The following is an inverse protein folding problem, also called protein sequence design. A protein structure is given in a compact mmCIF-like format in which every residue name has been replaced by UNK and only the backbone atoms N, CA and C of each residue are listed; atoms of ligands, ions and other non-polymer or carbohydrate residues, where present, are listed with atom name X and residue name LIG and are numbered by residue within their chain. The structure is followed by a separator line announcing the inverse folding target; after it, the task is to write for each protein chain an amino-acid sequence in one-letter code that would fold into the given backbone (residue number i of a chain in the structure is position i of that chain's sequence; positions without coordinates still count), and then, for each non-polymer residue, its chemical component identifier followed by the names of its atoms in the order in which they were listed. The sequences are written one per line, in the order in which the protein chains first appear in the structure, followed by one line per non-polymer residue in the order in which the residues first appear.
data_IF_354614358209
#
_entry.id   IF_354614358209
#
_cell.length_a   1.000
_cell.length_b   1.000
_cell.length_c   1.000
_cell.angle_alpha   90.00
_cell.angle_beta   90.00
_cell.angle_gamma   90.00
#
_symmetry.space_group_name_H-M   'P 1'
#
loop_
_entity.id
_entity.type
_entity.pdbx_description
1 polymer ?
#
# COMPACT_ATOMS: atom_id res chain seq x y z
N UNK A 1 10.47 1.83 61.21
CA UNK A 1 11.32 2.63 61.34
C UNK A 1 10.91 4.03 61.72
N UNK A 2 9.39 3.93 62.08
CA UNK A 2 9.03 5.11 63.70
C UNK A 2 10.01 5.23 64.39
N UNK A 3 11.08 4.21 64.96
CA UNK A 3 12.07 4.31 65.94
C UNK A 3 13.20 5.26 65.53
N UNK A 4 13.31 5.80 64.66
CA UNK A 4 14.71 6.56 64.63
C UNK A 4 14.23 8.14 64.21
N UNK A 5 12.95 8.90 64.42
CA UNK A 5 12.76 10.38 63.81
C UNK A 5 12.90 10.81 62.56
N UNK A 6 13.08 9.62 61.64
CA UNK A 6 13.73 9.87 60.26
C UNK A 6 12.89 10.79 59.55
N UNK A 7 11.61 11.13 59.88
CA UNK A 7 10.65 11.14 58.64
C UNK A 7 10.37 12.74 58.46
N UNK A 8 11.23 13.56 59.25
CA UNK A 8 11.46 15.15 59.10
C UNK A 8 12.87 15.65 58.46
N UNK A 9 14.35 14.96 58.87
CA UNK A 9 15.20 15.44 58.56
C UNK A 9 15.80 14.80 57.06
N UNK A 10 16.08 15.94 56.37
CA UNK A 10 16.82 16.08 54.94
C UNK A 10 18.00 15.23 55.03
N UNK A 11 18.17 14.18 54.94
CA UNK A 11 19.26 13.24 54.63
C UNK A 11 20.38 13.61 53.92
N UNK A 12 20.91 15.02 53.98
CA UNK A 12 22.27 15.22 53.92
C UNK A 12 23.98 14.56 53.59
N UNK A 13 23.60 13.49 53.25
CA UNK A 13 24.78 12.19 53.34
C UNK A 13 25.16 12.03 52.04
N UNK A 14 26.95 12.86 51.99
CA UNK A 14 27.55 12.88 51.12
C UNK A 14 27.42 11.40 50.38
N UNK A 15 27.28 10.32 50.91
CA UNK A 15 27.16 9.20 50.71
C UNK A 15 26.05 8.84 49.86
N UNK A 16 25.01 9.37 50.23
CA UNK A 16 23.60 8.83 49.48
C UNK A 16 23.58 10.00 48.22
N UNK A 17 24.35 10.96 48.14
CA UNK A 17 24.29 11.74 46.78
C UNK A 17 24.74 11.24 45.92
N UNK A 18 26.54 10.60 46.20
CA UNK A 18 26.89 9.29 45.66
C UNK A 18 26.03 8.48 44.88
N UNK A 19 25.65 7.87 46.32
CA UNK A 19 24.71 6.47 45.44
C UNK A 19 23.46 6.98 44.44
N UNK A 20 22.75 7.61 44.67
CA UNK A 20 21.78 8.17 43.86
C UNK A 20 22.57 8.40 42.42
N UNK A 21 23.38 9.41 42.36
CA UNK A 21 24.03 9.88 41.02
C UNK A 21 24.46 8.39 40.46
N UNK A 22 25.32 7.78 41.35
CA UNK A 22 25.72 6.62 40.52
C UNK A 22 24.02 5.62 39.63
N UNK A 23 23.10 5.80 40.81
CA UNK A 23 22.07 4.94 40.03
C UNK A 23 21.24 5.84 38.68
N UNK A 24 21.15 7.28 38.78
CA UNK A 24 21.32 7.81 37.84
C UNK A 24 21.83 7.82 36.81
N UNK A 25 22.67 7.96 36.71
CA UNK A 25 23.53 7.77 35.87
C UNK A 25 23.25 6.22 34.26
N UNK A 26 23.56 5.22 36.14
CA UNK A 26 23.31 4.12 35.14
C UNK A 26 21.52 3.78 34.49
N UNK A 27 20.41 4.82 35.27
CA UNK A 27 19.13 4.26 34.87
C UNK A 27 19.22 5.64 33.16
N UNK A 28 20.17 6.32 33.21
CA UNK A 28 20.37 7.35 32.01
C UNK A 28 21.06 6.56 30.69
N UNK A 29 21.76 5.94 31.18
CA UNK A 29 22.93 4.52 30.60
C UNK A 29 21.69 3.94 29.78
N UNK A 30 20.87 3.31 30.81
CA UNK A 30 19.83 1.86 29.76
C UNK A 30 18.86 2.95 28.81
N UNK A 31 18.62 3.87 29.09
CA UNK A 31 17.31 4.65 28.72
C UNK A 31 17.91 5.33 27.55
N UNK A 32 19.44 5.89 27.28
CA UNK A 32 19.69 5.43 25.92
C UNK A 32 20.03 4.89 25.27
N UNK A 33 20.98 3.61 25.90
CA UNK A 33 20.65 2.14 25.32
C UNK A 33 19.81 2.14 24.40
N UNK A 34 18.52 1.74 25.54
CA UNK A 34 17.36 1.32 24.99
C UNK A 34 16.66 2.22 23.53
N UNK A 35 17.03 3.83 23.78
CA UNK A 35 16.96 4.94 22.59
C UNK A 35 17.62 4.50 21.46
N UNK A 36 18.96 4.35 21.71
CA UNK A 36 19.84 4.08 20.54
C UNK A 36 19.20 2.32 19.87
N UNK A 37 19.28 1.32 20.54
CA UNK A 37 18.61 0.22 19.86
C UNK A 37 17.51 0.77 18.65
N UNK A 38 16.86 1.50 19.58
CA UNK A 38 15.22 1.98 18.43
C UNK A 38 15.47 2.37 17.16
N UNK A 39 16.42 3.65 17.61
CA UNK A 39 16.75 4.32 16.62
C UNK A 39 17.25 3.05 15.42
N UNK A 40 18.62 2.45 15.87
CA UNK A 40 19.07 1.41 14.50
C UNK A 40 18.12 0.75 13.90
N UNK A 41 17.05 0.46 14.48
CA UNK A 41 15.89 -0.46 13.56
C UNK A 41 15.22 0.42 12.82
N UNK A 42 14.71 1.71 13.36
CA UNK A 42 14.04 2.32 12.25
C UNK A 42 14.87 3.14 11.08
N UNK A 43 15.81 3.44 11.23
CA UNK A 43 16.89 3.86 10.35
C UNK A 43 16.85 2.40 9.34
N UNK A 44 16.90 1.63 9.56
CA UNK A 44 16.70 0.19 8.28
C UNK A 44 14.72 0.64 7.85
N UNK A 45 14.09 0.80 7.89
CA UNK A 45 12.76 1.02 7.81
C UNK A 45 13.19 2.39 6.82
N UNK A 46 13.64 3.90 7.32
CA UNK A 46 13.56 5.12 6.98
C UNK A 46 14.70 5.15 5.81
N UNK A 47 15.18 3.98 5.76
CA UNK A 47 16.25 4.40 4.50
C UNK A 47 14.87 3.80 3.09
N UNK A 48 14.95 2.32 3.26
CA UNK A 48 14.16 1.65 2.92
C UNK A 48 12.37 2.57 2.16
N UNK A 49 11.92 3.60 3.42
CA UNK A 49 11.00 4.80 2.97
C UNK A 49 11.11 5.58 1.62
N UNK A 50 12.49 5.52 2.21
CA UNK A 50 13.08 7.28 1.95
C UNK A 50 13.39 6.39 -0.04
N UNK A 51 13.64 5.26 -0.91
CA UNK A 51 13.54 5.18 -1.84
C UNK A 51 12.06 4.75 -2.07
N UNK A 52 10.92 3.92 -1.42
CA UNK A 52 10.08 3.93 -1.71
C UNK A 52 9.27 5.03 -2.39
N UNK A 53 9.10 6.38 -1.57
CA UNK A 53 8.99 7.28 -1.41
C UNK A 53 9.70 8.35 -2.71
N UNK A 54 10.92 8.12 -3.58
CA UNK A 54 11.30 8.44 -4.60
C UNK A 54 10.75 7.79 -5.65
N UNK A 55 10.84 6.23 -5.67
CA UNK A 55 9.81 5.53 -6.74
C UNK A 55 8.68 6.56 -6.79
N UNK A 56 7.91 6.36 -5.75
CA UNK A 56 6.40 7.18 -5.76
C UNK A 56 6.67 8.71 -6.28
N UNK A 57 7.74 9.40 -6.47
CA UNK A 57 7.83 10.50 -7.08
C UNK A 57 8.04 10.47 -8.55
N UNK A 58 8.99 9.33 -8.79
CA UNK A 58 9.58 9.13 -10.38
C UNK A 58 7.99 8.79 -10.85
N UNK A 59 7.35 7.88 -10.40
CA UNK A 59 5.64 7.80 -11.29
C UNK A 59 4.97 8.96 -11.27
N UNK A 60 4.63 9.20 -10.68
CA UNK A 60 3.98 10.74 -10.53
C UNK A 60 4.45 12.20 -11.26
N UNK A 61 6.09 12.06 -11.19
CA UNK A 61 6.77 13.26 -12.29
C UNK A 61 6.47 12.85 -13.78
N UNK A 62 7.02 11.57 -13.83
CA UNK A 62 6.76 11.25 -15.31
C UNK A 62 5.80 11.64 -16.30
N UNK A 63 5.73 11.94 -17.48
CA UNK A 63 5.02 12.16 -18.42
C UNK A 63 4.20 11.15 -19.42
N UNK A 64 5.81 10.05 -19.47
CA UNK A 64 5.34 8.91 -19.99
C UNK A 64 5.97 8.12 -19.50
N UNK A 65 5.16 6.64 -19.12
CA UNK A 65 5.33 5.29 -18.03
C UNK A 65 5.30 3.93 -19.03
N UNK A 66 5.03 4.31 -20.44
CA UNK A 66 4.89 2.69 -21.46
C UNK A 66 6.09 2.37 -21.67
N UNK A 67 7.04 3.05 -21.65
CA UNK A 67 8.46 2.31 -21.79
C UNK A 67 8.73 1.45 -20.58
N UNK A 68 8.94 2.26 -18.95
CA UNK A 68 8.50 1.20 -18.19
C UNK A 68 7.95 0.21 -18.03
N UNK A 69 6.78 0.33 -18.45
CA UNK A 69 5.57 -0.97 -18.14
C UNK A 69 6.65 -2.12 -19.53
N UNK A 70 6.68 -1.49 -20.70
CA UNK A 70 7.31 -2.84 -21.84
C UNK A 70 8.72 -3.24 -21.12
N UNK A 71 9.23 -2.42 -20.53
CA UNK A 71 10.69 -3.02 -20.04
C UNK A 71 10.39 -4.15 -18.63
N UNK A 72 9.35 -3.65 -18.11
CA UNK A 72 9.37 -4.84 -16.76
C UNK A 72 7.88 -6.25 -17.45
N UNK A 73 7.99 -5.87 -18.41
CA UNK A 73 6.79 -6.75 -19.21
C UNK A 73 8.01 -7.62 -19.77
N UNK A 74 9.17 -7.34 -20.84
CA UNK A 74 10.10 -7.68 -21.01
C UNK A 74 10.74 -8.63 -19.58
N UNK A 75 11.08 -7.76 -18.87
CA UNK A 75 11.60 -8.74 -17.69
C UNK A 75 10.96 -10.08 -16.83
N UNK A 76 9.93 -9.71 -17.00
CA UNK A 76 8.88 -10.63 -16.48
C UNK A 76 8.61 -12.00 -17.40
N UNK A 77 8.57 -11.72 -18.65
CA UNK A 77 8.52 -12.80 -19.45
C UNK A 77 10.00 -13.43 -19.54
N UNK A 78 11.16 -13.09 -19.78
CA UNK A 78 12.45 -13.62 -19.67
C UNK A 78 12.52 -14.46 -17.92
N UNK A 79 12.08 -13.99 -17.06
CA UNK A 79 12.72 -14.19 -15.74
C UNK A 79 11.80 -15.78 -16.45
N UNK A 80 10.41 -15.92 -16.28
CA UNK A 80 9.39 -17.28 -16.73
C UNK A 80 10.06 -18.40 -17.95
N UNK A 81 10.57 -17.73 -19.00
CA UNK A 81 11.38 -18.88 -19.97
C UNK A 81 12.23 -19.24 -19.28
N UNK A 82 13.38 -18.15 -18.20
CA UNK A 82 14.45 -18.97 -18.08
C UNK A 82 14.52 -19.72 -16.50
N UNK A 83 12.92 -19.49 -15.93
CA UNK A 83 12.72 -20.40 -15.10
C UNK A 83 12.37 -21.50 -15.19
N UNK A 84 11.12 -21.67 -16.27
CA UNK A 84 11.42 -22.94 -16.96
C UNK A 84 11.99 -23.73 -17.60
N UNK A 85 13.17 -22.86 -18.54
CA UNK A 85 14.12 -23.83 -19.01
C UNK A 85 15.56 -24.56 -17.88
N UNK A 86 14.93 -24.03 -16.49
CA UNK A 86 15.96 -24.70 -15.44
C UNK A 86 14.89 -25.76 -14.92
N UNK A 87 13.95 -26.25 -15.09
CA UNK A 87 13.34 -27.41 -14.68
C UNK A 87 13.56 -28.25 -15.51
N UNK A 88 14.35 -29.72 -15.71
CA UNK A 88 14.34 -30.78 -17.16
C UNK A 88 13.31 -31.45 -16.50
N UNK A 89 12.20 -31.32 -15.61
CA UNK A 89 10.92 -31.96 -15.49
C UNK A 89 9.59 -31.15 -15.68
N UNK A 90 9.94 -30.22 -16.69
CA UNK A 90 8.68 -29.64 -16.84
C UNK A 90 8.13 -29.91 -17.94
N UNK A 91 6.77 -30.39 -17.37
CA UNK A 91 5.34 -30.98 -18.02
C UNK A 91 5.47 -30.23 -19.80
N UNK A 92 5.71 -30.50 -20.79
CA UNK A 92 4.90 -30.11 -22.17
C UNK A 92 4.04 -28.82 -21.62
N UNK A 93 4.16 -27.79 -22.81
CA UNK A 93 2.77 -26.76 -22.10
C UNK A 93 3.12 -25.85 -20.96
N UNK A 94 3.77 -26.24 -20.06
CA UNK A 94 3.87 -25.53 -18.64
C UNK A 94 4.77 -23.73 -18.96
N UNK A 95 5.38 -23.49 -19.81
CA UNK A 95 5.52 -22.53 -20.41
C UNK A 95 4.65 -21.63 -21.04
N UNK A 96 4.26 -22.30 -21.72
CA UNK A 96 2.37 -21.75 -22.48
C UNK A 96 1.61 -21.11 -21.29
N UNK A 97 1.00 -22.05 -20.59
CA UNK A 97 0.42 -21.69 -19.19
C UNK A 97 0.80 -20.68 -18.18
N UNK A 98 2.23 -20.61 -18.12
CA UNK A 98 3.06 -19.78 -16.53
C UNK A 98 2.67 -18.27 -18.18
N UNK A 99 3.26 -18.37 -19.15
CA UNK A 99 3.03 -16.63 -19.52
C UNK A 99 1.38 -16.48 -20.03
N UNK A 100 0.75 -17.22 -20.24
CA UNK A 100 -1.09 -16.89 -20.49
C UNK A 100 -1.28 -16.74 -19.18
N UNK A 101 -0.57 -16.26 -18.40
CA UNK A 101 -1.22 -15.73 -16.95
C UNK A 101 -1.73 -14.01 -17.21
N UNK A 102 -0.32 -13.69 -17.70
CA UNK A 102 -0.50 -12.88 -17.67
C UNK A 102 -0.20 -11.55 -19.11
N UNK A 103 0.93 -12.72 -20.21
CA UNK A 103 0.97 -12.18 -21.60
C UNK A 103 -0.36 -12.15 -22.13
N UNK A 104 -0.64 -11.25 -23.27
CA UNK A 104 -1.87 -11.91 -23.99
C UNK A 104 -1.67 -12.51 -25.55
N UNK A 105 -1.39 -13.63 -25.17
CA UNK A 105 -0.85 -14.48 -26.25
C UNK A 105 -2.14 -14.55 -27.06
N UNK A 106 -2.50 -14.38 -28.57
CA UNK A 106 -3.56 -14.55 -29.39
C UNK A 106 -3.92 -16.04 -29.19
N UNK A 107 -5.42 -16.20 -29.40
CA UNK A 107 -6.24 -17.13 -29.08
C UNK A 107 -5.74 -18.15 -30.34
N UNK A 108 -5.22 -17.80 -31.49
CA UNK A 108 -4.84 -19.16 -32.60
C UNK A 108 -3.54 -19.04 -32.48
N UNK A 109 -2.82 -18.93 -31.34
CA UNK A 109 -1.14 -19.21 -31.17
C UNK A 109 -1.68 -20.35 -30.06
N UNK A 110 -1.07 -21.57 -30.38
CA UNK A 110 -0.73 -22.79 -28.99
C UNK A 110 0.66 -23.12 -28.99
N UNK A 111 0.69 -23.64 -27.60
CA UNK A 111 1.83 -24.30 -26.92
C UNK A 111 2.91 -24.63 -27.96
N UNK A 112 2.19 -25.26 -28.58
CA UNK A 112 3.65 -26.13 -30.04
C UNK A 112 4.20 -25.02 -30.50
N UNK A 113 3.28 -24.29 -31.14
CA UNK A 113 4.09 -23.10 -32.01
C UNK A 113 4.76 -22.30 -30.80
N UNK A 114 4.42 -21.93 -29.27
CA UNK A 114 5.02 -20.58 -28.59
C UNK A 114 6.49 -21.83 -28.32
N UNK A 115 6.57 -23.55 -27.81
CA UNK A 115 7.53 -23.75 -27.20
C UNK A 115 8.66 -24.07 -28.46
N UNK A 116 8.32 -24.08 -29.88
CA UNK A 116 8.87 -24.31 -31.03
C UNK A 116 9.88 -22.84 -31.53
N UNK A 117 9.96 -21.40 -30.72
CA UNK A 117 10.60 -20.43 -31.21
C UNK A 117 11.56 -20.53 -30.06
N UNK A 118 12.53 -19.93 -30.49
CA UNK A 118 13.98 -19.52 -29.52
C UNK A 118 14.00 -18.76 -28.30
N UNK A 119 14.30 -19.01 -27.31
CA UNK A 119 13.56 -17.79 -26.10
C UNK A 119 14.07 -16.42 -27.08
N UNK A 120 14.81 -15.84 -27.34
CA UNK A 120 14.97 -14.40 -27.64
C UNK A 120 13.78 -14.13 -28.73
N UNK A 121 13.14 -15.00 -29.43
CA UNK A 121 12.23 -14.82 -30.57
C UNK A 121 11.10 -14.92 -29.97
N UNK A 122 10.40 -15.66 -28.80
CA UNK A 122 9.47 -15.57 -27.65
C UNK A 122 9.33 -14.59 -27.08
N UNK A 123 10.17 -13.84 -26.32
CA UNK A 123 10.39 -12.39 -25.97
C UNK A 123 9.65 -11.29 -26.68
N UNK A 124 10.70 -11.21 -27.91
CA UNK A 124 10.29 -10.70 -28.93
C UNK A 124 8.63 -10.29 -29.59
N UNK A 125 8.72 -11.35 -29.42
CA UNK A 125 6.72 -11.67 -30.29
C UNK A 125 6.15 -11.84 -28.83
N UNK A 126 6.32 -12.07 -27.52
CA UNK A 126 5.51 -11.95 -26.28
C UNK A 126 4.93 -10.18 -26.34
N UNK A 127 6.63 -9.15 -26.31
CA UNK A 127 6.38 -7.78 -26.22
C UNK A 127 5.33 -7.05 -27.41
N UNK A 128 5.79 -7.89 -28.67
CA UNK A 128 4.93 -7.41 -29.61
C UNK A 128 3.38 -7.58 -29.24
N UNK A 129 2.97 -9.12 -29.31
CA UNK A 129 1.17 -8.87 -28.40
C UNK A 129 1.42 -8.04 -27.38
N UNK A 130 2.05 -8.05 -26.18
CA UNK A 130 1.87 -6.46 -25.15
C UNK A 130 1.34 -5.20 -26.04
N UNK A 131 2.31 -4.62 -26.93
CA UNK A 131 2.34 -3.57 -27.16
C UNK A 131 1.10 -3.51 -27.61
N UNK A 132 0.48 -4.25 -28.99
CA UNK A 132 -0.87 -4.56 -29.92
C UNK A 132 -1.66 -3.95 -28.74
N UNK A 133 -1.95 -5.22 -28.31
CA UNK A 133 -3.17 -5.24 -26.69
C UNK A 133 -3.43 -3.45 -25.99
N UNK A 134 -1.78 -3.28 -25.29
CA UNK A 134 -1.77 -2.13 -24.92
C UNK A 134 -2.13 -1.22 -25.40
N UNK A 135 -2.13 -0.62 -26.83
CA UNK A 135 -2.17 0.52 -27.77
C UNK A 135 -3.77 -0.17 -27.81
N UNK A 136 -4.31 -0.79 -27.98
CA UNK A 136 -6.12 -1.33 -28.49
C UNK A 136 -6.82 -1.18 -27.25
N UNK A 137 -6.51 -1.09 -26.20
CA UNK A 137 -6.91 -0.83 -24.83
C UNK A 137 -6.45 0.39 -24.50
N UNK A 138 -5.76 1.00 -24.62
CA UNK A 138 -5.55 2.60 -24.71
C UNK A 138 -6.79 3.60 -25.70
N UNK A 139 -6.61 2.99 -26.68
CA UNK A 139 -7.72 3.49 -27.69
C UNK A 139 -8.96 3.37 -27.33
N UNK A 140 -9.26 2.27 -27.05
CA UNK A 140 -11.25 2.16 -26.76
C UNK A 140 -11.28 2.98 -25.16
N UNK A 141 -10.33 2.82 -24.19
CA UNK A 141 -10.83 3.05 -22.60
C UNK A 141 -10.98 4.61 -22.85
N UNK A 142 -9.91 5.90 -23.98
CA UNK A 142 -10.09 6.92 -24.02
C UNK A 142 -10.93 7.22 -25.07
N UNK A 143 -11.04 6.70 -26.40
CA UNK A 143 -12.43 6.98 -26.95
C UNK A 143 -14.28 6.86 -26.23
N UNK A 144 -14.08 5.75 -25.11
CA UNK A 144 -14.91 5.71 -24.28
C UNK A 144 -15.18 6.77 -22.91
N UNK A 145 -14.08 7.66 -22.99
CA UNK A 145 -13.75 8.44 -21.68
C UNK A 145 -14.04 9.60 -22.80
N UNK A 146 -13.59 10.05 -24.11
CA UNK A 146 -14.10 11.20 -24.44
C UNK A 146 -15.64 11.21 -24.83
N UNK A 147 -16.02 9.75 -25.76
CA UNK A 147 -17.54 9.65 -25.57
C UNK A 147 -18.27 10.10 -24.68
N UNK A 148 -17.89 9.61 -23.29
CA UNK A 148 -18.90 9.61 -21.96
C UNK A 148 -18.74 11.71 -22.00
N UNK A 149 -17.48 12.49 -22.09
CA UNK A 149 -17.55 13.84 -22.00
C UNK A 149 -18.46 14.62 -22.93
N UNK A 150 -18.70 13.71 -24.09
CA UNK A 150 -19.17 14.46 -25.32
C UNK A 150 -20.66 14.57 -24.79
N UNK A 151 -21.40 13.11 -24.73
CA UNK A 151 -22.81 12.79 -24.07
C UNK A 151 -23.36 13.54 -23.13
N UNK A 152 -22.58 13.78 -22.15
CA UNK A 152 -22.92 14.82 -21.06
C UNK A 152 -22.45 16.42 -21.47
N UNK A 153 -22.50 16.77 -22.53
CA UNK A 153 -22.49 17.92 -22.98
C UNK A 153 -21.39 19.05 -22.44
N UNK A 154 -20.53 18.20 -21.63
CA UNK A 154 -19.13 19.14 -21.62
C UNK A 154 -18.53 20.13 -21.98
N UNK A 155 -18.82 21.50 -21.61
CA UNK A 155 -18.26 22.92 -22.31
C UNK A 155 -16.75 22.56 -22.38
N UNK A 156 -16.37 23.06 -23.42
CA UNK A 156 -15.21 23.00 -24.26
C UNK A 156 -14.27 23.94 -22.69
N UNK A 157 -14.87 24.83 -21.91
CA UNK A 157 -14.09 25.76 -20.83
C UNK A 157 -14.03 24.60 -19.52
N UNK A 158 -14.85 23.80 -19.47
CA UNK A 158 -14.36 22.73 -18.79
C UNK A 158 -12.96 22.21 -18.67
N UNK A 159 -12.33 21.61 -19.65
CA UNK A 159 -10.83 21.25 -19.81
C UNK A 159 -9.81 22.29 -19.46
N UNK A 160 -10.43 23.89 -19.59
CA UNK A 160 -9.55 24.60 -18.83
C UNK A 160 -9.98 25.28 -17.68
N UNK A 161 -11.02 25.45 -17.31
CA UNK A 161 -10.94 25.99 -15.89
C UNK A 161 -11.46 24.47 -14.71
N UNK A 162 -11.07 23.16 -15.03
CA UNK A 162 -11.50 22.06 -14.26
C UNK A 162 -10.19 21.99 -13.30
N UNK A 163 -11.04 22.17 -11.87
CA UNK A 163 -10.01 21.80 -10.97
C UNK A 163 -9.50 20.04 -10.70
N UNK A 164 -10.40 19.79 -11.76
CA UNK A 164 -9.81 17.50 -11.80
C UNK A 164 -8.71 17.71 -12.14
N UNK A 165 -7.80 16.68 -11.81
CA UNK A 165 -6.31 16.48 -12.22
C UNK A 165 -6.40 16.16 -13.62
N UNK A 166 -7.21 15.40 -14.01
CA UNK A 166 -7.72 14.90 -15.67
C UNK A 166 -7.56 16.12 -16.65
N UNK A 167 -8.69 16.99 -16.64
CA UNK A 167 -8.69 18.56 -16.72
C UNK A 167 -7.19 19.02 -17.00
N UNK A 168 -6.87 19.08 -16.14
CA UNK A 168 -5.38 19.94 -15.57
C UNK A 168 -4.01 19.55 -17.17
N UNK A 169 -4.53 17.96 -16.87
CA UNK A 169 -3.56 16.98 -17.48
C UNK A 169 -3.83 17.14 -19.31
N UNK A 170 -5.02 17.30 -19.73
CA UNK A 170 -5.55 17.93 -20.53
C UNK A 170 -5.15 19.04 -21.46
N UNK A 171 -5.65 20.03 -20.58
CA UNK A 171 -5.06 21.87 -20.93
C UNK A 171 -3.66 21.43 -20.96
N UNK A 172 -2.85 20.78 -20.25
CA UNK A 172 -1.49 21.26 -20.41
C UNK A 172 -0.81 20.67 -21.69
N UNK A 173 -1.65 19.27 -21.77
CA UNK A 173 -1.42 18.63 -23.55
C UNK A 173 -2.16 19.40 -24.62
N UNK A 174 -2.82 20.18 -24.54
CA UNK A 174 -3.60 21.59 -25.35
C UNK A 174 -2.40 22.23 -25.92
N UNK A 175 -2.40 23.16 -24.68
CA UNK A 175 -1.48 24.13 -24.71
C UNK A 175 0.35 23.78 -25.01
N UNK A 176 0.55 22.56 -25.09
CA UNK A 176 2.34 21.92 -25.88
C UNK A 176 1.43 21.60 -27.40
N UNK A 177 0.31 21.52 -27.17
CA UNK A 177 -0.16 21.34 -28.77
C UNK A 177 -0.12 22.78 -29.65
N UNK A 178 0.47 23.72 -29.14
CA UNK A 178 0.35 25.14 -29.67
C UNK A 178 -1.26 25.52 -29.81
N UNK A 179 -2.26 24.75 -30.20
CA UNK A 179 -3.76 25.01 -30.40
C UNK A 179 -4.61 25.65 -29.61
N UNK A 180 -4.23 25.92 -28.12
CA UNK A 180 -4.72 26.70 -27.21
C UNK A 180 -6.13 27.75 -27.35
N UNK A 181 -5.30 28.56 -28.65
CA UNK A 181 -5.96 29.41 -29.12
C UNK A 181 -7.42 29.21 -29.99
N UNK A 182 -6.98 28.10 -30.23
CA UNK A 182 -8.40 27.39 -31.44
C UNK A 182 -9.76 26.72 -31.22
N UNK A 183 -8.86 26.47 -29.52
CA UNK A 183 -9.53 25.89 -28.37
C UNK A 183 -10.76 27.17 -27.94
N UNK A 184 -10.07 28.44 -27.71
CA UNK A 184 -10.59 29.82 -27.01
C UNK A 184 -12.26 29.61 -27.51
N UNK A 185 -11.65 30.04 -29.08
CA UNK A 185 -13.08 30.60 -29.92
C UNK A 185 -14.13 29.74 -29.57
N UNK A 186 -14.43 27.98 -28.58
CA UNK A 186 -15.23 26.86 -28.47
C UNK A 186 -15.42 26.95 -27.38
N UNK A 187 -14.89 28.10 -26.14
CA UNK A 187 -14.75 28.32 -24.76
C UNK A 187 -16.32 28.09 -24.22
N UNK A 188 -17.55 28.12 -24.35
CA UNK A 188 -18.61 28.61 -23.94
C UNK A 188 -19.73 27.36 -24.78
N UNK A 189 -19.28 26.26 -26.05
CA UNK A 189 -20.40 25.58 -26.42
C UNK A 189 -19.59 23.90 -26.26
N UNK A 190 -20.68 23.09 -26.31
CA UNK A 190 -20.22 21.78 -25.92
C UNK A 190 -18.64 20.87 -26.77
N UNK A 191 -18.59 19.92 -26.53
CA UNK A 191 -17.51 19.56 -26.75
C UNK A 191 -17.96 19.10 -28.58
N UNK A 192 -19.26 18.26 -28.32
CA UNK A 192 -20.00 17.92 -29.59
C UNK A 192 -20.32 18.93 -30.99
N UNK A 193 -19.37 20.46 -30.34
CA UNK A 193 -19.79 21.61 -31.67
C UNK A 193 -18.22 22.07 -32.11
N UNK A 194 -17.37 20.91 -31.61
CA UNK A 194 -16.33 21.50 -31.93
C UNK A 194 -15.56 21.20 -33.27
N UNK A 195 -14.92 21.66 -34.37
CA UNK A 195 -14.74 21.09 -35.84
C UNK A 195 -13.95 19.57 -35.84
N UNK A 196 -14.41 19.18 -36.40
CA UNK A 196 -13.66 17.40 -36.49
C UNK A 196 -12.26 17.18 -36.61
N UNK A 197 -11.29 18.63 -37.21
CA UNK A 197 -9.90 18.36 -36.83
C UNK A 197 -9.20 18.89 -35.17
N UNK A 198 -10.28 19.48 -34.48
CA UNK A 198 -9.90 20.07 -33.15
C UNK A 198 -10.45 19.00 -32.26
N UNK A 199 -11.30 18.52 -32.73
CA UNK A 199 -12.19 17.12 -32.15
C UNK A 199 -11.77 15.59 -32.35
N UNK A 200 -10.61 15.66 -32.99
CA UNK A 200 -9.96 14.68 -33.65
C UNK A 200 -8.93 14.37 -32.49
N UNK A 201 -8.25 15.66 -33.02
CA UNK A 201 -7.33 16.11 -31.84
C UNK A 201 -7.15 15.77 -30.36
N UNK A 202 -8.24 16.73 -29.87
CA UNK A 202 -8.84 16.36 -28.67
C UNK A 202 -9.11 14.97 -27.61
N UNK A 203 -9.56 14.57 -28.70
CA UNK A 203 -9.86 12.98 -28.44
C UNK A 203 -8.40 12.12 -28.76
N UNK A 204 -7.83 12.22 -29.59
CA UNK A 204 -5.96 11.88 -29.11
C UNK A 204 -5.47 11.99 -27.56
N UNK A 205 -5.75 13.51 -27.73
CA UNK A 205 -5.16 14.31 -26.32
C UNK A 205 -5.74 13.29 -25.04
N UNK A 206 -7.02 13.30 -24.83
CA UNK A 206 -7.70 12.57 -24.18
C UNK A 206 -7.70 10.81 -23.88
N UNK A 207 -7.26 10.34 -25.02
CA UNK A 207 -6.41 9.04 -24.95
C UNK A 207 -5.22 9.34 -24.70
N UNK A 208 -4.36 9.90 -24.50
CA UNK A 208 -2.99 9.63 -24.10
C UNK A 208 -2.91 10.44 -22.50
N UNK A 209 -3.56 10.98 -21.87
CA UNK A 209 -4.23 11.51 -20.87
C UNK A 209 -4.62 10.39 -19.90
N UNK A 210 -6.02 9.56 -20.71
CA UNK A 210 -6.41 8.51 -19.69
C UNK A 210 -5.55 7.35 -19.57
N UNK A 211 -4.41 6.77 -20.69
CA UNK A 211 -3.31 6.54 -20.43
C UNK A 211 -2.56 6.39 -19.38
N UNK A 212 -2.01 7.84 -19.19
CA UNK A 212 -1.11 8.35 -18.30
C UNK A 212 -1.73 7.86 -16.88
N UNK A 213 -2.81 8.25 -16.45
CA UNK A 213 -3.68 8.16 -15.12
C UNK A 213 -3.77 6.78 -14.67
N UNK A 214 -4.16 5.63 -15.81
CA UNK A 214 -4.56 4.31 -15.74
C UNK A 214 -3.03 4.09 -15.58
N UNK A 215 -1.95 4.29 -15.92
CA UNK A 215 -0.44 3.60 -15.76
C UNK A 215 -0.20 4.38 -14.07
N UNK A 216 -0.21 4.97 -14.35
CA UNK A 216 0.06 5.97 -12.93
C UNK A 216 -0.34 5.00 -11.53
N UNK A 217 -2.16 4.88 -11.90
CA UNK A 217 -2.75 4.73 -10.79
C UNK A 217 -2.17 2.85 -10.84
N UNK A 218 -2.41 2.23 -11.94
CA UNK A 218 -1.82 1.01 -11.60
C UNK A 218 -0.45 0.91 -10.71
N UNK A 219 0.63 1.63 -11.17
CA UNK A 219 2.07 1.41 -10.49
C UNK A 219 1.96 2.02 -9.05
N UNK A 220 1.18 2.87 -8.82
CA UNK A 220 1.16 3.46 -7.48
C UNK A 220 0.42 2.08 -6.52
N UNK A 221 -0.34 1.86 -6.91
CA UNK A 221 -1.32 0.85 -6.47
C UNK A 221 -0.85 -0.30 -5.66
N UNK A 222 0.29 -0.82 -7.03
CA UNK A 222 0.45 -2.19 -6.47
C UNK A 222 2.13 -1.87 -5.48
N UNK A 223 2.32 -0.78 -5.57
CA UNK A 223 3.89 0.21 -4.98
C UNK A 223 3.19 0.25 -3.40
N UNK A 224 1.93 0.80 -3.41
CA UNK A 224 0.97 0.78 -1.97
C UNK A 224 0.96 -0.17 -1.46
N UNK A 225 0.56 -1.23 -2.02
CA UNK A 225 -0.24 -2.40 -1.29
C UNK A 225 1.11 -3.36 -1.27
N UNK A 226 2.30 -3.21 -1.59
CA UNK A 226 2.81 -4.17 -0.89
C UNK A 226 3.45 -3.02 -0.16
N UNK A 227 4.16 -2.22 -0.21
CA UNK A 227 4.96 -1.74 0.80
C UNK A 227 4.12 -1.54 2.09
N UNK A 228 2.43 -1.37 2.20
CA UNK A 228 1.89 -1.49 3.86
C UNK A 228 1.82 -2.96 4.50
N UNK A 229 2.24 -3.66 3.25
CA UNK A 229 1.96 -5.21 3.45
C UNK A 229 3.93 -5.80 4.37
N UNK A 230 5.08 -5.08 3.70
CA UNK A 230 5.80 -4.77 3.99
C UNK A 230 6.54 -4.36 5.44
N UNK A 231 5.97 -3.64 5.56
CA UNK A 231 5.98 -2.62 6.62
C UNK A 231 5.39 -3.74 7.78
N UNK A 232 4.18 -4.04 8.02
CA UNK A 232 3.83 -5.34 8.66
C UNK A 232 4.61 -6.41 8.65
N UNK A 233 4.89 -6.71 7.79
CA UNK A 233 6.39 -7.88 7.52
C UNK A 233 7.85 -7.32 8.89
N UNK A 234 8.28 -6.30 8.62
CA UNK A 234 9.08 -5.50 9.34
C UNK A 234 8.76 -5.45 10.61
N UNK A 235 7.68 -5.23 11.13
CA UNK A 235 7.49 -5.20 12.31
C UNK A 235 7.32 -6.47 13.36
N UNK A 236 6.61 -7.68 12.53
CA UNK A 236 6.95 -8.75 12.98
C UNK A 236 7.96 -9.54 12.95
N UNK A 237 8.97 -8.97 12.31
CA UNK A 237 10.54 -9.46 12.05
C UNK A 237 11.33 -8.86 13.33
N UNK A 238 10.93 -7.59 13.72
CA UNK A 238 11.53 -6.92 14.72
C UNK A 238 11.10 -7.55 16.23
N UNK A 239 9.59 -8.18 16.11
CA UNK A 239 9.36 -8.84 17.35
C UNK A 239 10.10 -10.17 17.98
N UNK A 240 10.35 -10.77 16.19
CA UNK A 240 10.69 -11.75 16.33
C UNK A 240 12.69 -11.86 16.60
N UNK A 241 12.99 -10.68 16.29
CA UNK A 241 14.50 -11.54 16.09
C UNK A 241 15.40 -11.28 17.23
N UNK A 242 14.55 -10.81 18.39
CA UNK A 242 15.54 -10.81 19.60
C UNK A 242 15.75 -12.55 20.22
N UNK A 243 14.68 -13.28 19.55
CA UNK A 243 15.26 -14.98 19.58
C UNK A 243 16.17 -14.99 19.72
N UNK A 244 16.80 -14.33 18.07
CA UNK A 244 18.24 -14.76 17.63
C UNK A 244 19.50 -14.53 18.31
N UNK A 245 19.38 -13.69 19.29
CA UNK A 245 20.28 -13.20 20.43
C UNK A 245 20.67 -14.51 21.66
N UNK A 246 19.74 -15.52 21.18
CA UNK A 246 20.01 -17.02 21.92
C UNK A 246 21.10 -17.89 21.64
N UNK A 247 21.12 -17.12 19.85
CA UNK A 247 21.78 -18.07 19.00
C UNK A 247 23.06 -17.62 18.80
N UNK A 248 23.63 -16.51 19.78
CA UNK A 248 25.06 -15.83 19.56
C UNK A 248 24.85 -15.08 18.46
N UNK A 249 23.74 -14.66 17.52
CA UNK A 249 24.25 -13.43 16.41
C UNK A 249 23.77 -12.29 17.09
N UNK A 250 24.20 -11.24 16.25
CA UNK A 250 23.83 -9.80 16.64
C UNK A 250 22.50 -9.79 16.49
N UNK A 251 21.52 -9.57 16.92
CA UNK A 251 20.13 -9.07 16.21
C UNK A 251 19.83 -8.22 15.36
N UNK A 252 21.07 -7.26 15.81
CA UNK A 252 20.67 -5.88 14.86
C UNK A 252 20.85 -6.29 13.18
N UNK A 253 22.20 -7.02 13.38
CA UNK A 253 22.69 -7.46 11.70
C UNK A 253 22.06 -8.61 10.93
N UNK A 254 21.29 -9.10 11.73
CA UNK A 254 20.20 -10.02 11.40
C UNK A 254 19.18 -9.68 10.91
N UNK A 255 18.41 -8.59 11.70
CA UNK A 255 17.51 -7.67 10.93
C UNK A 255 17.50 -6.98 9.86
N UNK A 256 19.08 -6.55 9.89
CA UNK A 256 19.39 -5.50 8.57
C UNK A 256 19.44 -6.81 7.16
N UNK A 257 20.11 -7.75 7.64
CA UNK A 257 19.88 -8.45 6.44
C UNK A 257 18.70 -9.02 5.87
N UNK A 258 18.00 -9.53 7.05
CA UNK A 258 16.74 -10.16 6.47
C UNK A 258 15.66 -8.93 6.26
N UNK A 259 15.69 -7.71 6.56
CA UNK A 259 14.93 -6.76 6.15
C UNK A 259 15.10 -6.50 4.62
N UNK A 260 16.84 -6.31 4.48
CA UNK A 260 16.91 -6.28 2.97
C UNK A 260 16.81 -7.53 2.03
N UNK A 261 16.49 -8.26 2.51
CA UNK A 261 16.25 -9.85 1.64
C UNK A 261 14.39 -9.49 1.57
N UNK A 262 14.00 -9.31 2.42
CA UNK A 262 12.20 -9.28 2.52
C UNK A 262 11.75 -8.03 1.42
N UNK A 263 12.86 -6.50 1.92
CA UNK A 263 12.83 -5.50 0.59
C UNK A 263 12.99 -5.95 -0.97
N UNK A 264 14.32 -6.26 -1.28
CA UNK A 264 14.35 -7.28 -2.83
C UNK A 264 13.35 -8.04 -3.03
N UNK A 265 12.59 -9.09 -2.25
CA UNK A 265 11.58 -9.62 -2.53
C UNK A 265 10.33 -8.82 -2.65
N UNK A 266 9.83 -7.74 -1.77
CA UNK A 266 8.93 -6.89 -2.17
C UNK A 266 8.74 -6.12 -3.58
N UNK A 267 9.93 -5.75 -3.98
CA UNK A 267 10.63 -4.92 -4.86
C UNK A 267 9.94 -5.90 -6.31
N UNK A 268 10.41 -6.87 -6.51
CA UNK A 268 10.27 -8.56 -7.01
C UNK A 268 8.87 -8.43 -7.75
N UNK A 269 7.77 -8.52 -6.34
CA UNK A 269 6.65 -8.45 -6.26
C UNK A 269 6.25 -7.61 -6.96
N UNK A 270 6.30 -6.39 -6.65
CA UNK A 270 5.82 -4.91 -6.78
C UNK A 270 6.05 -5.41 -8.82
N UNK A 271 7.24 -5.35 -9.57
CA UNK A 271 7.01 -5.26 -10.51
C UNK A 271 6.40 -6.36 -11.26
N UNK A 272 6.17 -7.84 -11.11
CA UNK A 272 6.11 -8.81 -11.56
C UNK A 272 4.13 -8.90 -11.11
N UNK A 273 3.68 -8.04 -9.70
CA UNK A 273 2.15 -7.74 -10.07
C UNK A 273 1.90 -6.60 -10.66
N UNK A 274 2.95 -5.49 -11.15
CA UNK A 274 2.51 -4.62 -12.19
C UNK A 274 2.19 -5.18 -13.19
N UNK A 275 3.43 -5.89 -14.08
CA UNK A 275 2.88 -6.98 -15.50
C UNK A 275 2.12 -7.58 -15.21
N UNK A 276 1.47 -8.03 -14.54
CA UNK A 276 0.33 -9.38 -14.03
C UNK A 276 -0.85 -8.40 -13.99
N UNK A 277 -1.08 -7.08 -13.63
CA UNK A 277 -2.29 -6.53 -13.72
C UNK A 277 -2.13 -5.51 -14.99
N UNK A 278 -1.56 -5.27 -16.01
CA UNK A 278 -1.72 -4.50 -17.51
C UNK A 278 -2.67 -4.79 -17.75
N UNK A 279 -3.06 -6.09 -18.60
CA UNK A 279 -3.73 -5.87 -18.86
C UNK A 279 -5.62 -6.79 -18.31
N UNK A 280 -5.64 -7.15 -16.98
CA UNK A 280 -6.75 -7.36 -15.93
C UNK A 280 -7.37 -6.12 -15.92
N UNK A 281 -7.09 -5.27 -15.80
CA UNK A 281 -8.10 -3.70 -15.21
C UNK A 281 -9.68 -3.88 -16.20
N UNK A 282 -10.38 -4.08 -14.86
CA UNK A 282 -11.75 -3.96 -15.64
C UNK A 282 -12.31 -2.93 -16.18
N UNK A 283 -13.37 -2.73 -16.90
CA UNK A 283 -13.71 -1.95 -17.39
C UNK A 283 -14.61 -1.00 -16.72
N UNK A 284 -15.26 -1.78 -15.48
CA UNK A 284 -16.13 -1.13 -14.17
C UNK A 284 -15.15 -0.23 -13.03
N UNK A 285 -14.08 -0.67 -13.25
CA UNK A 285 -12.42 0.44 -12.33
C UNK A 285 -12.71 2.00 -12.32
N UNK A 286 -12.97 2.27 -13.57
CA UNK A 286 -13.39 3.36 -14.47
C UNK A 286 -13.95 4.34 -13.92
N UNK A 287 -15.34 3.79 -13.83
CA UNK A 287 -16.32 4.76 -13.50
C UNK A 287 -16.12 4.89 -11.85
N UNK A 288 -15.92 3.89 -11.02
CA UNK A 288 -15.87 3.92 -9.36
C UNK A 288 -14.61 4.83 -9.08
N UNK A 289 -13.58 5.22 -9.95
CA UNK A 289 -12.35 5.84 -9.52
C UNK A 289 -12.46 7.50 -9.19
N UNK A 290 -13.78 7.88 -9.64
CA UNK A 290 -13.94 9.16 -9.24
C UNK A 290 -14.07 9.39 -7.94
N UNK A 291 -15.09 8.89 -7.13
CA UNK A 291 -15.35 8.77 -5.65
C UNK A 291 -14.31 8.73 -5.17
N UNK A 292 -13.46 8.24 -5.00
CA UNK A 292 -12.62 7.32 -4.37
C UNK A 292 -10.90 8.52 -4.30
N UNK A 293 -10.43 8.98 -4.76
CA UNK A 293 -9.32 10.05 -5.25
C UNK A 293 -8.99 11.32 -4.06
N UNK A 294 -9.82 11.12 -3.42
CA UNK A 294 -9.98 12.38 -2.12
C UNK A 294 -9.40 11.70 -0.81
N UNK A 295 -9.57 10.18 -0.29
CA UNK A 295 -8.76 9.34 0.53
C UNK A 295 -7.27 9.28 -0.21
N UNK A 296 -6.36 9.59 0.60
CA UNK A 296 -5.01 8.44 0.09
C UNK A 296 -4.92 8.13 1.71
N UNK A 297 -4.58 6.95 1.71
CA UNK A 297 -4.74 6.11 2.53
C UNK A 297 -3.32 6.66 3.35
N UNK A 298 -2.29 7.65 3.05
CA UNK A 298 -1.01 8.22 3.61
C UNK A 298 -1.46 9.59 4.34
N UNK A 299 -2.58 9.51 4.70
CA UNK A 299 -2.76 11.24 5.59
C UNK A 299 -1.61 10.80 6.54
N UNK A 300 -0.42 11.87 6.37
CA UNK A 300 0.48 11.82 7.24
C UNK A 300 0.19 11.15 8.90
N UNK A 301 0.70 10.77 9.40
CA UNK A 301 0.52 10.23 10.83
C UNK A 301 0.32 11.73 11.55
N UNK A 302 -0.99 11.71 12.01
CA UNK A 302 -1.31 12.90 13.22
C UNK A 302 0.19 12.38 13.99
N UNK A 303 0.70 13.56 14.00
CA UNK A 303 1.69 13.70 15.31
C UNK A 303 1.01 13.51 16.27
N UNK A 304 0.76 12.17 16.93
CA UNK A 304 0.12 12.31 18.64
C UNK A 304 1.28 12.84 19.31
N UNK A 305 0.64 14.16 19.63
CA UNK A 305 1.69 15.24 21.04
C UNK A 305 0.95 14.03 21.99
N UNK A 306 2.18 13.60 22.18
CA UNK A 306 1.91 12.61 23.94
C UNK A 306 1.86 13.63 24.96
N UNK A 307 0.40 14.15 24.87
CA UNK A 307 0.58 14.87 26.17
C UNK A 307 0.79 14.09 27.66
N UNK A 308 1.86 14.10 27.86
CA UNK A 308 1.81 13.85 29.32
C UNK A 308 1.52 14.94 30.25
N UNK A 309 -0.22 14.34 30.33
CA UNK A 309 -0.45 14.82 31.92
C UNK A 309 -0.04 14.36 33.13
N UNK A 310 0.37 14.90 33.93
CA UNK A 310 0.67 15.20 35.45
C UNK A 310 -0.86 14.46 35.91
N UNK A 311 -1.04 13.45 36.54
CA UNK A 311 -2.37 12.99 37.08
C UNK A 311 -2.89 14.18 38.01
N UNK A 312 -4.07 14.14 37.36
CA UNK A 312 -5.24 14.94 39.14
C UNK A 312 -6.09 14.37 38.17
N UNK A 313 -6.95 13.15 39.94
CA UNK A 313 -7.72 12.37 39.49
C UNK A 313 -9.13 13.78 40.18
N UNK A 314 -10.44 13.31 39.30
CA UNK A 314 -11.63 13.70 39.58
C UNK A 314 -12.56 13.20 38.43
N UNK A 315 -13.19 12.88 38.74
CA UNK A 315 -14.14 11.93 38.23
C UNK A 315 -15.63 12.57 37.79
N UNK A 316 -15.59 12.20 36.01
CA UNK A 316 -17.19 12.28 35.64
C UNK A 316 -17.48 10.64 35.06
N UNK A 317 -18.90 10.17 35.03
CA UNK A 317 -19.18 8.55 34.26
C UNK A 317 -19.52 9.24 33.63
N UNK A 318 -19.99 8.41 32.23
CA UNK A 318 -20.57 8.53 31.69
C UNK A 318 -20.29 7.03 31.01
N UNK A 319 -21.23 6.08 31.01
CA UNK A 319 -21.49 4.80 30.53
C UNK A 319 -21.21 4.36 28.89
N UNK A 320 -20.30 4.19 28.43
CA UNK A 320 -21.06 3.14 27.09
C UNK A 320 -21.12 1.78 27.27
N UNK A 321 -22.04 1.62 26.97
CA UNK A 321 -22.25 0.02 26.80
C UNK A 321 -21.23 -0.78 26.60
N UNK A 322 -20.80 -2.66 26.79
CA UNK A 322 -19.92 -3.35 25.88
C UNK A 322 -20.78 -3.77 25.38
N UNK A 323 -19.72 -4.11 23.94
CA UNK A 323 -20.62 -4.87 23.10
C UNK A 323 -20.64 -6.26 23.39
N UNK A 324 -21.38 -6.98 23.43
CA UNK A 324 -21.72 -8.42 23.72
C UNK A 324 -21.02 -9.32 23.11
N UNK A 325 -20.30 -9.67 23.71
CA UNK A 325 -19.00 -11.02 22.91
C UNK A 325 -19.30 -12.25 23.34
N UNK A 326 -19.74 -13.30 22.60
CA UNK A 326 -20.69 -14.14 22.38
C UNK A 326 -19.90 -15.47 23.42
N UNK A 327 -18.86 -15.70 24.05
CA UNK A 327 -18.45 -16.19 24.63
C UNK A 327 -18.55 -16.22 26.28
N UNK A 328 -19.20 -17.07 26.66
CA UNK A 328 -19.49 -17.17 28.97
C UNK A 328 -18.54 -17.35 29.73
N UNK A 329 -17.99 -15.88 30.72
CA UNK A 329 -17.08 -16.06 31.12
C UNK A 329 -16.23 -17.17 32.29
N UNK A 330 -15.35 -17.70 32.16
CA UNK A 330 -15.30 -18.93 33.25
C UNK A 330 -15.99 -18.87 34.59
N UNK A 331 -15.84 -19.60 34.83
CA UNK A 331 -16.07 -19.78 36.61
C UNK A 331 -15.74 -18.58 37.39
N UNK A 332 -14.75 -18.52 37.84
CA UNK A 332 -13.78 -17.85 38.33
C UNK A 332 -13.43 -16.02 37.46
N UNK A 333 -13.63 -15.98 36.72
CA UNK A 333 -14.05 -14.83 35.98
C UNK A 333 -14.69 -13.13 36.64
N UNK A 334 -14.43 -12.58 36.06
CA UNK A 334 -15.83 -10.96 36.38
C UNK A 334 -16.65 -11.35 35.63
N UNK A 335 -17.86 -11.29 36.09
CA UNK A 335 -19.51 -11.34 35.92
C UNK A 335 -19.54 -10.47 34.99
N UNK A 336 -19.89 -10.85 34.11
CA UNK A 336 -20.27 -9.90 32.41
C UNK A 336 -21.67 -9.05 32.58
N UNK A 337 -22.21 -8.96 34.21
CA UNK A 337 -22.77 -7.93 34.21
C UNK A 337 -22.28 -6.55 34.47
N UNK A 338 -20.73 -6.16 35.18
CA UNK A 338 -20.22 -5.40 35.90
C UNK A 338 -20.31 -5.33 36.93
N UNK A 339 -21.04 -6.42 37.83
CA UNK A 339 -21.23 -5.75 39.24
C UNK A 339 -20.01 -6.24 40.01
N UNK A 340 -18.51 -6.71 39.53
CA UNK A 340 -17.43 -6.88 40.43
C UNK A 340 -17.49 -8.15 41.04
N UNK A 341 -18.39 -8.80 40.97
CA UNK A 341 -18.50 -9.97 41.52
C UNK A 341 -17.89 -11.06 40.71
N UNK A 342 -17.24 -12.22 40.99
CA UNK A 342 -16.71 -13.55 40.01
C UNK A 342 -17.93 -14.11 39.63
N UNK A 343 -17.93 -14.46 38.11
CA UNK A 343 -18.74 -15.04 37.52
C UNK A 343 -19.66 -16.47 38.67
N UNK A 344 -19.02 -17.13 39.06
CA UNK A 344 -19.42 -18.36 40.36
C UNK A 344 -20.45 -17.45 40.97
N UNK A 345 -20.09 -16.30 41.63
CA UNK A 345 -21.24 -15.77 42.88
C UNK A 345 -21.81 -15.06 42.49
N UNK A 346 -22.31 -14.94 41.37
CA UNK A 346 -23.53 -13.44 40.52
C UNK A 346 -24.55 -14.10 39.47
N UNK A 347 -24.15 -14.48 38.26
CA UNK A 347 -24.91 -15.24 37.21
C UNK A 347 -24.89 -16.97 36.97
N UNK A 348 -23.46 -17.46 37.23
CA UNK A 348 -23.15 -18.85 37.20
C UNK A 348 -24.82 -19.54 37.31
N UNK A 349 -25.39 -19.26 38.49
CA UNK A 349 -26.25 -20.59 38.92
C UNK A 349 -27.44 -20.29 38.01
N UNK A 350 -27.92 -18.58 37.69
CA UNK A 350 -28.57 -18.31 36.88
C UNK A 350 -28.89 -18.80 35.36
N UNK A 351 -27.52 -18.58 34.83
CA UNK A 351 -27.19 -19.13 33.72
C UNK A 351 -27.27 -20.78 33.23
N UNK A 352 -26.57 -21.42 34.28
CA UNK A 352 -26.54 -23.26 34.50
C UNK A 352 -28.37 -23.43 34.47
N UNK A 353 -29.17 -22.94 35.10
CA UNK A 353 -30.52 -23.05 35.24
C UNK A 353 -31.66 -23.12 33.51
N UNK A 354 -30.88 -22.09 32.89
CA UNK A 354 -31.42 -21.77 31.65
C UNK A 354 -31.20 -22.58 30.52
N UNK A 355 -29.93 -23.72 30.95
CA UNK A 355 -29.36 -24.73 29.73
C UNK A 355 -30.18 -25.85 30.15
N UNK A 356 -30.57 -25.81 31.30
CA UNK A 356 -31.63 -27.30 31.74
C UNK A 356 -32.89 -27.50 30.94
N UNK A 357 -33.14 -25.91 30.92
CA UNK A 357 -34.53 -25.68 30.25
C UNK A 357 -35.19 -25.67 29.44
N UNK A 358 -34.07 -26.04 28.24
CA UNK A 358 -34.18 -26.16 26.62
C UNK A 358 -34.11 -27.31 26.44
N UNK A 359 -33.60 -29.12 27.37
CA UNK A 359 -33.98 -29.80 26.28
C UNK A 359 -34.99 -30.82 27.04
N UNK A 360 -36.17 -30.61 26.72
CA UNK A 360 -37.51 -30.51 26.65
C UNK A 360 -38.21 -30.82 25.14
#
# INVERSE_FOLDING_TARGET
MDRAGLEDEALESKMLGKVIESVQERVEGYNFDVRKHVLEYDNVVNKQREVIYAERQKILGRDDLHQDLMEMFEAEVQLVINGTAVDDDSEPGALFAELRRFAPIPRSFGADKLEALEPEELVAQCVTWAEDVYQQMNQRMGADTYRTLRQRETPVKALFEGADPFFRAVKARIAASGEADAYAKWHDYPLRRLPDNLEAQLQAIVVDVQRLFRDRRLMLRQVDDHWVRHLTGLDMLREGIGLRAIGQQNPLVSYQREAFEMYQAMMASVQSQIVRSLFLIPQAAVAQGRAQAATTPFAQPRKRQLSFQAGNSQAAAAASQPARTSKRPGRNDPCWCGSGKKYKDCHWRSDRNKDSGRSG
#
